data_IF_721009620241
#
_entry.id   IF_721009620241
#
_cell.length_a   1.000
_cell.length_b   1.000
_cell.length_c   1.000
_cell.angle_alpha   90.00
_cell.angle_beta   90.00
_cell.angle_gamma   90.00
#
_symmetry.space_group_name_H-M   'P 1'
#
loop_
_entity.id
_entity.type
_entity.pdbx_description
1 polymer ?
#
# COMPACT_ATOMS: atom_id res chain seq x y z
N UNK A 1 -13.63 5.51 11.99
CA UNK A 1 -11.95 5.99 12.48
C UNK A 1 -11.31 5.10 12.30
N UNK A 2 -11.43 3.94 13.25
CA UNK A 2 -10.74 3.15 13.21
C UNK A 2 -9.99 2.10 11.95
N UNK A 3 -10.68 1.63 11.41
CA UNK A 3 -10.80 1.04 9.96
C UNK A 3 -10.19 1.85 8.97
N UNK A 4 -10.35 3.44 8.78
CA UNK A 4 -9.20 4.17 8.43
C UNK A 4 -7.61 3.80 8.92
N UNK A 5 -7.49 4.43 10.18
CA UNK A 5 -6.09 4.26 10.63
C UNK A 5 -5.48 2.54 10.28
N UNK A 6 -6.16 1.46 10.39
CA UNK A 6 -5.62 0.29 10.03
C UNK A 6 -5.54 0.20 8.81
N UNK A 7 -6.26 0.81 8.30
CA UNK A 7 -5.83 0.59 6.29
C UNK A 7 -4.93 1.52 6.39
N UNK A 8 -4.25 2.65 6.47
CA UNK A 8 -3.05 3.77 6.32
C UNK A 8 -1.85 2.86 7.29
N UNK A 9 -1.87 2.15 8.16
CA UNK A 9 -1.14 1.32 9.01
C UNK A 9 -1.08 0.38 8.15
N UNK A 10 -1.70 -0.52 7.27
CA UNK A 10 -1.29 -1.79 6.66
C UNK A 10 -0.68 -2.05 5.36
N UNK A 11 -1.26 -0.49 4.79
CA UNK A 11 -0.23 0.35 3.97
C UNK A 11 0.75 0.66 3.97
N UNK A 12 1.40 1.31 4.94
CA UNK A 12 2.64 1.88 5.71
C UNK A 12 3.52 0.94 5.72
N UNK A 13 2.98 -0.37 6.47
CA UNK A 13 3.76 -1.66 7.11
C UNK A 13 3.64 -2.25 5.74
N UNK A 14 3.40 -2.58 4.28
CA UNK A 14 3.61 -3.37 3.39
C UNK A 14 4.85 -2.29 2.91
N UNK A 15 4.26 -0.91 2.75
CA UNK A 15 5.32 -0.50 1.85
C UNK A 15 6.68 -0.30 2.61
N UNK A 16 7.06 -0.06 3.93
CA UNK A 16 7.87 -0.59 4.49
C UNK A 16 8.86 -1.82 4.28
N UNK A 17 7.79 -3.30 4.75
CA UNK A 17 8.84 -5.02 4.03
C UNK A 17 8.84 -4.76 2.80
N UNK A 18 8.35 -4.39 1.79
CA UNK A 18 8.69 -3.94 0.38
C UNK A 18 10.39 -2.83 0.21
N UNK A 19 10.11 -1.89 0.94
CA UNK A 19 11.46 -1.06 0.57
C UNK A 19 12.35 -2.11 1.64
N UNK A 20 12.14 -2.89 2.24
CA UNK A 20 13.40 -3.98 3.31
C UNK A 20 14.10 -4.46 2.32
N UNK A 21 12.95 -5.27 1.41
CA UNK A 21 12.89 -6.44 0.56
C UNK A 21 13.90 -5.51 -1.02
N UNK A 22 13.79 -4.80 -1.04
CA UNK A 22 14.07 -4.04 -2.41
C UNK A 22 16.03 -3.88 -1.92
N UNK A 23 16.18 -3.44 -0.76
CA UNK A 23 17.19 -3.75 -0.37
C UNK A 23 18.00 -4.87 -0.40
N UNK A 24 17.31 -5.69 -0.07
CA UNK A 24 18.01 -6.65 0.12
C UNK A 24 18.47 -7.75 -0.74
N UNK A 25 17.18 -7.55 -1.90
CA UNK A 25 17.14 -8.50 -3.02
C UNK A 25 17.27 -7.04 -4.23
N UNK A 26 18.11 -6.43 -5.05
CA UNK A 26 18.16 -5.77 -5.69
C UNK A 26 18.21 -5.57 -7.30
N UNK A 27 17.01 -6.02 -7.48
CA UNK A 27 16.29 -6.68 -8.67
C UNK A 27 15.55 -5.80 -9.23
N UNK A 28 15.70 -5.26 -10.81
CA UNK A 28 14.79 -4.91 -11.53
C UNK A 28 13.75 -5.22 -11.26
N UNK A 29 13.27 -6.64 -12.21
CA UNK A 29 12.28 -7.02 -11.81
C UNK A 29 10.74 -6.92 -11.08
N UNK A 30 12.13 -7.13 -9.55
CA UNK A 30 11.26 -7.16 -8.16
C UNK A 30 10.77 -5.68 -8.04
N UNK A 31 12.10 -4.71 -8.83
CA UNK A 31 11.16 -3.49 -8.33
C UNK A 31 10.15 -2.89 -9.32
N UNK A 32 9.97 -3.56 -10.37
CA UNK A 32 8.39 -3.34 -11.28
C UNK A 32 7.48 -3.73 -10.80
N UNK A 33 7.17 -5.05 -10.18
CA UNK A 33 6.35 -5.54 -9.56
C UNK A 33 6.04 -5.17 -8.05
N UNK A 34 6.93 -4.40 -7.73
CA UNK A 34 7.12 -4.13 -6.65
C UNK A 34 6.08 -2.47 -6.48
N UNK A 35 6.52 -1.87 -7.17
CA UNK A 35 6.24 -0.46 -7.62
C UNK A 35 4.16 -0.89 -8.15
N UNK A 36 4.17 -1.97 -9.35
CA UNK A 36 2.75 -2.12 -9.68
C UNK A 36 2.26 -2.29 -8.32
N UNK A 37 2.47 -3.26 -7.62
CA UNK A 37 1.88 -3.85 -5.78
C UNK A 37 1.05 -2.53 -5.22
N UNK A 38 2.48 -1.22 -5.06
CA UNK A 38 2.35 0.11 -4.60
C UNK A 38 1.02 1.01 -4.99
N UNK A 39 1.46 0.41 -5.63
CA UNK A 39 0.20 1.35 -6.98
C UNK A 39 -0.92 1.00 -6.85
N UNK A 40 -1.37 -0.32 -6.76
CA UNK A 40 -2.55 -0.90 -6.65
C UNK A 40 -3.09 -1.03 -5.31
N UNK A 41 -2.24 -1.15 -4.57
CA UNK A 41 -2.88 -1.05 -2.68
C UNK A 41 -3.29 0.33 -2.88
N UNK A 42 -2.29 1.57 -3.08
CA UNK A 42 -2.53 2.75 -3.21
C UNK A 42 -4.23 3.40 -3.47
N UNK A 43 -4.39 2.93 -4.77
CA UNK A 43 -5.71 2.93 -5.32
C UNK A 43 -7.17 2.41 -4.62
N UNK A 44 -6.84 1.08 -4.04
CA UNK A 44 -7.42 0.46 -3.00
C UNK A 44 -7.37 1.16 -1.52
N UNK A 45 -6.52 1.85 -0.86
CA UNK A 45 -6.32 2.46 0.12
C UNK A 45 -7.25 4.07 -0.29
N UNK A 46 -7.62 4.74 -1.60
CA UNK A 46 -7.78 5.84 -1.79
C UNK A 46 -9.58 5.51 -1.88
N UNK A 47 -9.78 3.90 -2.92
CA UNK A 47 -11.24 4.26 -2.83
C UNK A 47 -11.73 3.58 -1.95
N UNK A 48 -11.24 2.75 -1.01
CA UNK A 48 -12.13 2.41 0.32
C UNK A 48 -12.26 3.22 1.10
N UNK A 49 -10.78 3.70 1.28
CA UNK A 49 -11.30 5.44 2.13
C UNK A 49 -11.98 6.37 1.74
N UNK A 50 -12.65 6.77 0.11
CA UNK A 50 -13.47 7.38 -0.07
C UNK A 50 -14.91 6.53 -0.25
N UNK A 51 -15.14 5.72 -0.64
CA UNK A 51 -16.22 4.97 -0.29
C UNK A 51 -17.04 5.41 1.18
N UNK A 52 -16.46 4.59 2.26
CA UNK A 52 -17.07 5.17 3.56
C UNK A 52 -16.97 6.75 4.10
N UNK A 53 -16.68 7.72 3.59
CA UNK A 53 -17.00 9.25 3.35
C UNK A 53 -18.48 8.89 3.01
N UNK A 54 -18.86 8.44 1.63
CA UNK A 54 -20.09 8.70 1.00
C UNK A 54 -21.49 7.84 1.99
N UNK A 55 -21.24 7.14 2.92
CA UNK A 55 -22.02 6.15 3.55
C UNK A 55 -22.11 7.09 5.05
N UNK A 56 -21.99 8.33 4.96
CA UNK A 56 -22.03 9.03 6.59
C UNK A 56 -22.88 10.02 6.50
#
# INVERSE_FOLDING_TARGET
>A
MINRMMATLAFAVLTAFLGILMWYVPRWDLGAVVLATLVLAAVDLYQTAGERDKDR
#
